data_IF_761966765251
#
_entry.id   IF_761966765251
#
_cell.length_a   1.000
_cell.length_b   1.000
_cell.length_c   1.000
_cell.angle_alpha   90.00
_cell.angle_beta   90.00
_cell.angle_gamma   90.00
#
_symmetry.space_group_name_H-M   'P 1'
#
loop_
_entity.id
_entity.type
_entity.pdbx_description
1 polymer ?
#
# COMPACT_ATOMS: atom_id res chain seq x y z
N UNK A 1 -7.78 17.56 -3.18
CA UNK A 1 -6.61 16.14 -3.29
C UNK A 1 -7.41 14.97 -2.92
N UNK A 2 -7.50 14.08 -3.87
CA UNK A 2 -8.33 13.20 -3.82
C UNK A 2 -7.62 11.93 -4.97
N UNK A 3 -6.56 11.08 -3.77
CA UNK A 3 -5.64 10.63 -5.06
C UNK A 3 -5.07 8.81 -4.51
N UNK A 4 -6.32 8.86 -3.30
CA UNK A 4 -5.75 7.26 -2.82
C UNK A 4 -6.91 6.58 -3.76
N UNK A 5 -6.32 5.81 -4.19
CA UNK A 5 -7.02 4.90 -5.13
C UNK A 5 -8.38 3.79 -4.50
N UNK A 6 -7.74 3.24 -3.02
CA UNK A 6 -8.47 2.51 -2.34
C UNK A 6 -8.50 2.92 -0.72
N UNK A 7 -9.49 3.40 -0.17
CA UNK A 7 -9.42 3.74 1.39
C UNK A 7 -10.20 2.15 2.03
N UNK A 8 -9.59 1.16 2.70
CA UNK A 8 -9.99 0.25 3.68
C UNK A 8 -10.17 0.60 4.92
N UNK A 9 -11.32 0.43 5.44
CA UNK A 9 -12.41 1.06 7.00
C UNK A 9 -12.15 -0.04 7.82
N UNK A 10 -11.97 -0.05 8.97
CA UNK A 10 -12.35 -1.28 10.06
C UNK A 10 -14.17 -1.16 9.80
N UNK A 11 -14.35 -2.28 9.91
CA UNK A 11 -16.01 -2.90 9.80
C UNK A 11 -17.07 -2.07 11.34
N UNK A 12 -17.39 -1.20 10.61
CA UNK A 12 -18.56 -0.38 11.74
C UNK A 12 -18.17 0.89 12.47
N UNK A 13 -16.83 1.24 11.92
CA UNK A 13 -16.29 2.33 12.45
C UNK A 13 -15.80 3.44 11.31
N UNK A 14 -14.75 4.75 11.18
CA UNK A 14 -14.84 5.66 9.64
C UNK A 14 -13.49 5.59 9.92
N UNK A 15 -12.20 4.39 10.48
CA UNK A 15 -11.07 4.44 10.96
C UNK A 15 -10.39 4.10 9.61
N UNK A 16 -9.86 4.47 9.07
CA UNK A 16 -8.87 3.64 7.71
C UNK A 16 -7.83 2.82 8.48
N UNK A 17 -7.78 1.84 7.79
CA UNK A 17 -6.98 0.65 8.68
C UNK A 17 -5.46 0.22 7.62
N UNK A 18 -6.01 -0.05 6.22
CA UNK A 18 -5.28 0.38 4.98
C UNK A 18 -5.83 0.99 3.95
N UNK A 19 -4.62 1.44 3.10
CA UNK A 19 -4.98 2.34 1.38
C UNK A 19 -4.11 1.59 1.14
N UNK A 20 -4.65 2.00 -0.30
CA UNK A 20 -4.34 0.94 -1.42
C UNK A 20 -3.66 1.91 -2.80
N UNK A 21 -2.69 2.11 -3.44
CA UNK A 21 -2.18 3.55 -4.28
C UNK A 21 -1.83 2.22 -5.48
N UNK A 22 -2.47 2.28 -6.83
CA UNK A 22 -1.90 1.66 -7.51
C UNK A 22 -1.13 2.45 -8.88
N UNK A 23 0.17 2.44 -8.71
CA UNK A 23 0.84 2.97 -9.88
C UNK A 23 1.46 2.32 -11.06
N UNK A 24 0.52 2.63 -12.04
CA UNK A 24 1.12 1.37 -13.09
C UNK A 24 1.97 2.34 -14.37
N UNK A 25 1.61 3.94 -14.43
CA UNK A 25 2.44 4.77 -15.52
C UNK A 25 2.25 5.46 -15.28
N UNK A 26 2.09 6.16 -14.00
CA UNK A 26 2.12 7.42 -12.90
C UNK A 26 3.36 7.19 -12.38
N UNK A 27 3.54 8.25 -11.45
CA UNK A 27 5.01 8.34 -10.70
C UNK A 27 4.97 7.72 -9.33
N UNK A 28 5.47 6.77 -9.20
CA UNK A 28 5.42 6.23 -8.00
C UNK A 28 6.05 7.14 -7.03
N UNK A 29 6.80 8.14 -7.07
CA UNK A 29 7.15 9.32 -5.76
C UNK A 29 6.21 9.55 -5.53
N UNK A 30 5.29 9.92 -6.54
CA UNK A 30 3.82 10.81 -6.11
C UNK A 30 3.03 10.27 -5.46
N UNK A 31 3.09 8.88 -6.18
CA UNK A 31 1.95 7.76 -4.63
C UNK A 31 2.39 7.48 -3.43
N UNK A 32 3.86 7.63 -3.42
CA UNK A 32 4.34 7.54 -1.84
C UNK A 32 4.10 9.08 -1.25
N UNK A 33 3.93 10.10 -1.73
CA UNK A 33 3.89 10.92 -0.84
C UNK A 33 2.53 11.59 -1.05
N UNK A 34 1.56 10.47 -1.41
CA UNK A 34 0.04 10.44 -1.12
C UNK A 34 -0.22 9.73 0.34
N UNK A 35 0.31 8.64 0.14
CA UNK A 35 0.12 7.60 0.70
C UNK A 35 0.97 8.19 2.37
N UNK A 36 2.22 9.31 2.32
CA UNK A 36 2.48 9.91 3.21
C UNK A 36 1.83 10.75 3.69
N UNK A 37 1.16 11.74 3.41
CA UNK A 37 -0.16 12.57 3.39
C UNK A 37 -0.96 12.46 3.78
N UNK A 38 -1.75 11.35 3.68
CA UNK A 38 -2.36 10.19 4.46
C UNK A 38 -2.19 10.16 5.65
N UNK A 39 -0.92 9.26 5.73
CA UNK A 39 -0.40 8.66 7.07
C UNK A 39 -0.42 10.04 8.59
N UNK A 40 -0.30 11.10 7.92
CA UNK A 40 -0.22 12.51 8.83
C UNK A 40 -1.98 13.13 9.23
N UNK A 41 -2.51 12.44 8.03
CA UNK A 41 -3.86 12.91 8.74
C UNK A 41 -5.15 11.66 8.93
N UNK A 42 -4.19 10.62 9.64
CA UNK A 42 -5.10 9.75 9.73
C UNK A 42 -5.00 9.91 11.67
N UNK A 43 -5.61 9.23 12.71
CA UNK A 43 -4.78 8.70 13.65
C UNK A 43 -3.83 7.74 13.95
N UNK A 44 -3.02 7.69 14.70
CA UNK A 44 -1.67 6.92 15.03
C UNK A 44 -2.77 5.26 15.60
N UNK A 45 -2.90 4.80 14.49
CA UNK A 45 -3.30 3.42 14.63
C UNK A 45 -2.22 2.49 13.57
N UNK A 46 -2.49 0.90 13.90
CA UNK A 46 -1.36 -0.03 13.12
C UNK A 46 -1.86 -0.17 11.93
N UNK A 47 -2.29 1.21 10.89
CA UNK A 47 -2.57 0.87 9.42
C UNK A 47 -1.17 0.26 8.26
N UNK A 48 -2.00 0.00 7.43
CA UNK A 48 -0.52 -0.60 6.48
C UNK A 48 -0.67 -0.12 5.31
N UNK A 49 0.08 0.46 4.59
CA UNK A 49 -0.27 0.99 3.23
C UNK A 49 -0.09 0.50 2.30
N UNK A 50 0.15 0.55 0.91
CA UNK A 50 0.35 -0.50 -0.08
C UNK A 50 0.08 0.53 -1.11
N UNK A 51 1.83 0.45 -2.03
CA UNK A 51 1.98 0.55 -3.56
C UNK A 51 1.41 -0.76 -3.92
N UNK A 52 0.46 -0.51 -5.38
CA UNK A 52 0.14 -1.97 -5.99
C UNK A 52 0.98 -1.17 -7.66
N UNK A 53 2.11 -2.18 -8.36
CA UNK A 53 2.95 -1.93 -9.17
C UNK A 53 3.23 -3.04 -10.05
N UNK A 54 3.18 -2.96 -10.66
CA UNK A 54 3.92 -3.73 -12.18
C UNK A 54 5.28 -3.98 -11.91
N UNK A 55 5.25 -5.67 -12.11
CA UNK A 55 6.53 -6.10 -12.01
C UNK A 55 7.89 -5.56 -12.43
N UNK A 56 8.01 -4.91 -14.04
CA UNK A 56 8.51 -4.05 -14.19
C UNK A 56 9.59 -2.71 -13.73
N UNK A 57 8.53 -2.29 -12.79
CA UNK A 57 9.22 -0.97 -12.03
C UNK A 57 9.38 -1.58 -10.30
N UNK A 58 9.15 -2.58 -10.05
CA UNK A 58 9.70 -3.09 -8.91
C UNK A 58 11.11 -2.55 -8.38
N UNK A 59 12.12 -2.40 -8.82
CA UNK A 59 13.48 -1.68 -8.95
C UNK A 59 12.91 -0.23 -8.75
N UNK A 60 12.65 0.50 -9.15
CA UNK A 60 11.99 1.91 -8.77
C UNK A 60 11.45 1.98 -7.19
N UNK A 61 10.20 1.03 -7.39
CA UNK A 61 9.79 0.94 -6.11
C UNK A 61 10.66 0.90 -4.77
N UNK A 62 11.46 0.14 -5.07
CA UNK A 62 12.47 -0.64 -3.80
C UNK A 62 13.98 0.81 -3.99
N UNK A 63 14.04 1.40 -5.03
CA UNK A 63 15.16 2.67 -5.20
C UNK A 63 14.26 3.85 -3.94
N UNK A 64 12.87 4.22 -4.73
CA UNK A 64 12.11 4.96 -3.80
C UNK A 64 11.85 5.23 -2.51
N UNK A 65 11.50 4.02 -1.91
CA UNK A 65 11.24 2.95 -0.53
C UNK A 65 12.58 3.82 0.27
N UNK A 66 13.53 3.01 -0.29
CA UNK A 66 15.09 3.22 0.21
C UNK A 66 15.54 4.52 0.94
N UNK A 67 14.89 5.67 0.29
CA UNK A 67 15.38 7.12 0.55
C UNK A 67 15.39 7.03 2.04
N UNK A 68 15.89 7.67 2.87
CA UNK A 68 16.14 8.14 3.92
C UNK A 68 14.95 9.19 4.66
N UNK A 69 14.23 9.68 3.41
CA UNK A 69 13.10 10.74 3.47
C UNK A 69 11.87 9.96 3.88
N UNK A 70 11.69 8.45 3.21
CA UNK A 70 10.77 7.60 2.73
C UNK A 70 10.90 6.92 4.25
N UNK A 71 11.95 6.25 4.50
CA UNK A 71 11.83 4.83 5.51
C UNK A 71 11.99 5.50 6.75
N UNK A 72 11.85 6.71 6.98
CA UNK A 72 12.16 7.19 8.78
C UNK A 72 10.38 7.36 8.72
N UNK A 73 9.13 7.44 8.01
CA UNK A 73 7.54 7.71 7.91
C UNK A 73 7.47 6.67 9.15
N UNK A 74 6.80 6.96 9.99
CA UNK A 74 6.12 6.24 11.57
C UNK A 74 5.26 4.78 10.59
N UNK A 75 4.43 4.87 9.52
CA UNK A 75 3.69 3.94 9.11
C UNK A 75 4.64 3.57 7.76
N UNK A 76 4.49 2.12 7.57
CA UNK A 76 5.39 1.48 7.17
C UNK A 76 4.97 1.66 5.10
N UNK A 77 5.49 2.09 4.67
CA UNK A 77 4.68 1.65 3.03
C UNK A 77 5.01 0.31 2.35
N UNK A 78 4.11 -1.00 2.56
CA UNK A 78 4.84 -1.87 1.27
C UNK A 78 4.20 -1.79 0.17
N UNK A 79 4.87 -2.74 -0.42
CA UNK A 79 4.13 -2.65 -2.53
C UNK A 79 3.75 -4.18 -2.31
N UNK A 80 3.45 -4.55 -3.38
CA UNK A 80 2.25 -5.66 -3.69
C UNK A 80 2.68 -5.29 -5.45
N UNK A 81 3.24 -6.47 -5.95
CA UNK A 81 3.19 -6.82 -7.38
C UNK A 81 1.99 -7.09 -8.04
N UNK A 82 2.14 -6.43 -9.77
CA UNK A 82 0.33 -7.19 -10.22
C UNK A 82 0.28 -8.48 -10.57
N UNK A 83 1.75 -9.12 -10.68
CA UNK A 83 2.06 -10.64 -11.11
C UNK A 83 1.16 -11.39 -9.26
N UNK A 84 2.01 -11.02 -8.40
CA UNK A 84 1.61 -11.83 -7.07
C UNK A 84 -0.32 -12.01 -6.87
N UNK A 85 -0.50 -10.35 -7.34
CA UNK A 85 -2.39 -10.33 -6.99
C UNK A 85 -2.56 -11.03 -7.94
N UNK A 86 -2.48 -11.11 -8.97
CA UNK A 86 -3.41 -12.01 -9.63
C UNK A 86 -3.13 -13.17 -9.73
N UNK A 87 -1.74 -13.84 -9.44
CA UNK A 87 -2.05 -15.17 -9.06
C UNK A 87 -2.25 -16.01 -7.79
N UNK A 88 -2.62 -14.57 -7.29
CA UNK A 88 -3.26 -15.40 -5.53
C UNK A 88 -4.66 -14.76 -5.78
N UNK A 89 -5.14 -14.42 -6.27
CA UNK A 89 -6.69 -13.84 -6.66
C UNK A 89 -7.95 -14.36 -6.22
N UNK A 90 -7.98 -15.63 -6.59
CA UNK A 90 -8.86 -16.51 -6.00
C UNK A 90 -9.00 -16.82 -4.85
N UNK A 91 -7.55 -17.49 -4.11
CA UNK A 91 -7.56 -17.42 -2.94
C UNK A 91 -7.43 -16.39 -1.84
N UNK A 92 -6.63 -15.38 -1.95
CA UNK A 92 -7.43 -14.06 -1.36
C UNK A 92 -8.97 -13.97 -1.52
N UNK A 93 -9.86 -13.78 -2.19
CA UNK A 93 -11.10 -13.64 -2.53
C UNK A 93 -11.94 -14.77 -1.47
N UNK A 94 -11.12 -16.26 -1.62
CA UNK A 94 -12.04 -17.26 -0.80
C UNK A 94 -11.42 -17.17 0.29
N UNK A 95 -10.34 -17.43 1.07
CA UNK A 95 -9.83 -17.31 2.10
C UNK A 95 -9.46 -16.17 3.25
N UNK A 96 -9.53 -14.57 2.44
CA UNK A 96 -9.27 -13.76 3.06
C UNK A 96 -10.47 -13.30 4.17
N UNK A 97 -10.21 -13.03 5.26
CA UNK A 97 -11.15 -12.65 6.71
C UNK A 97 -10.94 -11.51 6.89
N UNK A 98 -9.85 -10.54 6.49
CA UNK A 98 -9.38 -9.26 6.83
C UNK A 98 -8.26 -8.45 5.67
N UNK A 99 -7.89 -7.40 6.09
CA UNK A 99 -6.65 -6.90 5.30
C UNK A 99 -5.68 -7.53 5.59
N UNK A 100 -5.11 -7.97 6.47
CA UNK A 100 -4.15 -8.76 6.95
C UNK A 100 -3.52 -9.83 6.06
N UNK A 101 -4.71 -10.36 4.82
CA UNK A 101 -4.22 -10.85 4.04
C UNK A 101 -3.46 -10.67 2.94
N UNK A 102 -3.37 -9.25 2.74
CA UNK A 102 -2.39 -8.82 1.73
C UNK A 102 -0.96 -8.55 2.47
N UNK A 103 -1.10 -8.88 3.53
CA UNK A 103 0.01 -9.27 4.04
C UNK A 103 1.10 -10.36 3.26
N UNK A 104 0.27 -11.36 2.79
CA UNK A 104 0.70 -12.43 2.82
C UNK A 104 1.48 -12.73 0.96
N UNK A 105 1.08 -11.27 0.91
CA UNK A 105 2.03 -11.21 -0.74
C UNK A 105 2.49 -9.79 -0.95
N UNK A 106 2.22 -9.24 -0.29
CA UNK A 106 2.98 -7.41 0.39
C UNK A 106 4.95 -7.90 0.27
N UNK A 107 5.57 -7.08 -0.17
CA UNK A 107 6.93 -6.78 0.20
C UNK A 107 7.24 -5.58 1.01
N UNK A 108 8.41 -6.06 2.05
CA UNK A 108 9.14 -4.26 2.23
C UNK A 108 9.99 -4.22 2.13
N UNK A 109 11.17 -2.85 2.09
CA UNK A 109 12.64 -2.66 1.81
C UNK A 109 12.72 -1.94 3.35
#
# INVERSE_FOLDING_TARGET
MKLIDVLWFEKGTSNVIAAFEVEKSTSIYSGILRLTDLCYSIAESDNVFYLVVPEKREKDVILQLSRPAIKNIHTPIKYILFSELRQHCDALCRFGDSHKIMEKIARSV
#
